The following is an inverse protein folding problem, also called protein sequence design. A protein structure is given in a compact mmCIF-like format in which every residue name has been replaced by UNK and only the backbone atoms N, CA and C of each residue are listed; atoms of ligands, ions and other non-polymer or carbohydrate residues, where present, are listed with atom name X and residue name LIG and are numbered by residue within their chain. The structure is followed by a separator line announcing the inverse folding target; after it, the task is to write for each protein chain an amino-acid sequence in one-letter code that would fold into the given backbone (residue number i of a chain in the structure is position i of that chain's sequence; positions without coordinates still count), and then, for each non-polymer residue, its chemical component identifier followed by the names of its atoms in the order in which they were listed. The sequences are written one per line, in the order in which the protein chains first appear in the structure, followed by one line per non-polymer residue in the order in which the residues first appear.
data_IF_547804193555
#
_entry.id   IF_547804193555
#
_cell.length_a   1.000
_cell.length_b   1.000
_cell.length_c   1.000
_cell.angle_alpha   90.00
_cell.angle_beta   90.00
_cell.angle_gamma   90.00
#
_symmetry.space_group_name_H-M   'P 1'
#
loop_
_entity.id
_entity.type
_entity.pdbx_description
1 polymer ?
#
# COMPACT_ATOMS: atom_id res chain seq x y z
N UNK A 1 -39.54 -23.69 -52.75
CA UNK A 1 -39.60 -22.70 -51.88
C UNK A 1 -38.63 -23.51 -50.53
N UNK A 2 -37.19 -23.09 -50.82
CA UNK A 2 -36.32 -23.60 -49.81
C UNK A 2 -35.35 -23.33 -49.05
N UNK A 3 -35.08 -21.54 -50.10
CA UNK A 3 -33.72 -20.96 -49.59
C UNK A 3 -33.87 -19.30 -48.47
N UNK A 4 -34.78 -19.14 -48.99
CA UNK A 4 -35.01 -18.00 -47.59
C UNK A 4 -35.13 -18.32 -45.95
N UNK A 5 -35.34 -19.60 -45.96
CA UNK A 5 -35.38 -20.17 -44.48
C UNK A 5 -34.04 -20.17 -44.27
N UNK A 6 -33.18 -21.21 -44.87
CA UNK A 6 -31.41 -21.07 -44.51
C UNK A 6 -30.82 -19.92 -44.68
N UNK A 7 -30.92 -18.88 -45.64
CA UNK A 7 -30.23 -17.70 -45.10
C UNK A 7 -30.74 -17.30 -44.20
N UNK A 8 -31.97 -17.20 -43.45
CA UNK A 8 -32.28 -16.17 -42.37
C UNK A 8 -31.99 -17.04 -41.12
N UNK A 9 -31.67 -18.09 -40.98
CA UNK A 9 -31.55 -19.05 -40.33
C UNK A 9 -29.88 -18.76 -39.95
N UNK A 10 -28.96 -18.90 -40.52
CA UNK A 10 -27.59 -18.91 -40.76
C UNK A 10 -27.31 -16.75 -40.58
N UNK A 11 -27.82 -16.12 -40.95
CA UNK A 11 -28.36 -14.93 -40.12
C UNK A 11 -28.45 -14.62 -38.53
N UNK A 12 -29.61 -15.52 -38.19
CA UNK A 12 -29.89 -15.05 -36.96
C UNK A 12 -28.36 -16.22 -35.96
N UNK A 13 -27.78 -17.01 -36.45
CA UNK A 13 -26.64 -17.45 -35.93
C UNK A 13 -25.46 -16.77 -36.13
N UNK A 14 -25.66 -15.54 -37.29
CA UNK A 14 -24.32 -14.55 -37.39
C UNK A 14 -24.68 -13.94 -36.31
N UNK A 15 -25.68 -13.20 -36.27
CA UNK A 15 -26.39 -11.93 -34.71
C UNK A 15 -26.31 -12.51 -33.52
N UNK A 16 -26.27 -14.01 -33.26
CA UNK A 16 -25.84 -14.73 -31.74
C UNK A 16 -24.38 -15.01 -31.86
N UNK A 17 -23.48 -14.73 -32.62
CA UNK A 17 -22.02 -15.06 -32.35
C UNK A 17 -21.62 -13.60 -32.24
N UNK A 18 -22.11 -12.79 -32.99
CA UNK A 18 -21.99 -11.06 -32.86
C UNK A 18 -22.15 -10.45 -31.50
N UNK A 19 -23.66 -10.92 -31.06
CA UNK A 19 -23.76 -10.24 -29.74
C UNK A 19 -23.16 -11.50 -28.60
N UNK A 20 -22.79 -12.51 -28.50
CA UNK A 20 -21.37 -12.97 -27.44
C UNK A 20 -20.58 -12.31 -27.62
N UNK A 21 -19.41 -12.12 -28.77
CA UNK A 21 -19.01 -10.89 -28.72
C UNK A 21 -18.86 -9.86 -28.02
N UNK A 22 -19.74 -9.24 -28.39
CA UNK A 22 -19.94 -8.21 -27.84
C UNK A 22 -20.05 -8.51 -26.56
N UNK A 23 -20.49 -9.11 -25.77
CA UNK A 23 -21.06 -9.39 -24.66
C UNK A 23 -19.83 -9.27 -23.61
N UNK A 24 -19.57 -10.44 -24.43
CA UNK A 24 -17.77 -11.04 -23.71
C UNK A 24 -16.52 -9.63 -24.18
N UNK A 25 -16.73 -8.87 -25.28
CA UNK A 25 -15.59 -7.23 -25.04
C UNK A 25 -16.15 -6.03 -24.13
N UNK A 26 -17.89 -6.23 -24.09
CA UNK A 26 -18.23 -5.29 -22.73
C UNK A 26 -17.94 -5.60 -21.61
N UNK A 27 -17.63 -7.06 -21.30
CA UNK A 27 -17.61 -7.86 -19.53
C UNK A 27 -16.16 -7.29 -19.73
N UNK A 28 -15.07 -7.68 -20.83
CA UNK A 28 -13.67 -7.21 -20.20
C UNK A 28 -13.53 -6.10 -20.55
N UNK A 29 -14.08 -4.89 -21.20
CA UNK A 29 -14.04 -3.50 -21.04
C UNK A 29 -14.35 -2.85 -19.66
N UNK A 30 -15.77 -3.19 -18.97
CA UNK A 30 -16.16 -3.22 -17.54
C UNK A 30 -15.16 -3.59 -16.47
N UNK A 31 -15.02 -4.85 -16.75
CA UNK A 31 -14.00 -5.40 -16.05
C UNK A 31 -12.80 -4.37 -15.38
N UNK A 32 -11.93 -3.54 -16.79
CA UNK A 32 -11.08 -3.21 -16.47
C UNK A 32 -11.90 -1.36 -16.11
N UNK A 33 -13.25 -0.77 -16.48
CA UNK A 33 -12.98 0.46 -16.35
C UNK A 33 -13.38 1.06 -14.98
N UNK A 34 -13.78 0.59 -13.79
CA UNK A 34 -14.16 0.95 -12.74
C UNK A 34 -13.07 1.76 -11.89
N UNK A 35 -11.92 1.42 -11.88
CA UNK A 35 -10.87 1.65 -10.82
C UNK A 35 -10.72 2.73 -10.67
N UNK A 36 -11.13 3.94 -11.52
CA UNK A 36 -11.17 5.30 -11.30
C UNK A 36 -11.42 6.21 -10.11
N UNK A 37 -12.97 5.71 -9.66
CA UNK A 37 -13.90 6.89 -9.15
C UNK A 37 -14.39 6.24 -7.86
N UNK A 38 -14.09 5.12 -7.24
CA UNK A 38 -14.94 4.91 -5.84
C UNK A 38 -13.31 4.06 -5.38
N UNK A 39 -12.13 4.11 -4.90
CA UNK A 39 -11.29 4.36 -4.08
C UNK A 39 -11.72 4.45 -2.76
N UNK A 40 -12.12 4.19 -2.03
CA UNK A 40 -12.44 4.57 -0.54
C UNK A 40 -10.76 5.13 0.03
N UNK A 41 -10.98 6.49 -0.55
CA UNK A 41 -9.73 7.07 0.46
C UNK A 41 -9.74 7.14 1.85
N UNK A 42 -8.49 6.99 2.46
CA UNK A 42 -8.27 6.91 4.18
C UNK A 42 -7.39 8.22 4.52
N UNK A 43 -7.44 9.00 5.71
CA UNK A 43 -6.24 9.78 6.20
C UNK A 43 -5.86 9.20 7.31
N UNK A 44 -4.43 9.47 7.72
CA UNK A 44 -4.35 8.32 8.79
C UNK A 44 -4.05 9.32 9.94
N UNK A 45 -4.54 9.02 10.99
CA UNK A 45 -4.59 10.03 12.38
C UNK A 45 -3.49 10.06 13.30
N UNK A 46 -2.71 9.21 13.27
CA UNK A 46 -1.60 8.74 14.16
C UNK A 46 -0.71 7.98 12.99
N UNK A 47 0.39 8.29 13.30
CA UNK A 47 1.70 7.73 12.69
C UNK A 47 1.44 6.29 12.65
N UNK A 48 2.35 5.78 11.58
CA UNK A 48 1.97 4.17 11.26
C UNK A 48 3.15 3.36 10.87
N UNK A 49 3.73 2.30 11.18
CA UNK A 49 4.93 1.49 10.93
C UNK A 49 4.57 1.40 10.01
N UNK A 50 5.62 0.71 9.24
CA UNK A 50 5.82 -0.29 8.24
C UNK A 50 6.63 -0.93 8.28
N UNK A 51 6.88 -2.24 8.40
CA UNK A 51 7.00 -3.69 8.67
C UNK A 51 8.70 -3.75 7.60
N UNK A 52 9.85 -3.55 7.89
CA UNK A 52 11.15 -3.93 6.66
C UNK A 52 10.98 -5.26 6.05
N UNK A 53 10.95 -5.10 4.91
CA UNK A 53 11.44 -6.04 3.96
C UNK A 53 11.83 -7.58 4.39
N UNK A 54 11.18 -8.51 3.83
CA UNK A 54 11.85 -9.85 4.34
C UNK A 54 12.05 -10.15 5.53
N UNK A 55 11.45 -9.71 6.93
CA UNK A 55 11.74 -9.73 8.18
C UNK A 55 12.82 -8.87 8.23
N UNK A 56 13.13 -7.87 8.02
CA UNK A 56 14.30 -6.74 8.43
C UNK A 56 13.54 -6.28 10.26
N UNK A 57 14.66 -6.51 11.18
CA UNK A 57 14.31 -5.92 12.01
C UNK A 57 14.24 -4.26 11.62
N UNK A 58 14.23 -3.72 10.86
CA UNK A 58 13.95 -2.54 11.11
C UNK A 58 12.60 -2.34 10.53
N UNK A 59 12.32 -0.89 11.50
CA UNK A 59 10.70 -0.33 11.33
C UNK A 59 10.82 1.07 10.71
N UNK A 60 10.38 1.41 9.73
CA UNK A 60 9.61 2.61 8.96
C UNK A 60 8.49 3.96 9.74
N UNK A 61 8.38 4.81 9.43
CA UNK A 61 7.25 5.35 9.92
C UNK A 61 6.64 6.05 8.98
N UNK A 62 5.51 5.46 8.41
CA UNK A 62 4.43 6.34 7.43
C UNK A 62 3.46 7.22 8.43
N UNK A 63 3.93 9.06 7.89
CA UNK A 63 3.68 9.95 8.72
C UNK A 63 2.07 9.87 9.18
N UNK A 64 2.10 10.92 10.19
CA UNK A 64 0.23 11.40 10.38
C UNK A 64 -0.47 12.19 9.25
N UNK A 65 -1.22 11.89 8.90
CA UNK A 65 -1.68 12.58 7.55
C UNK A 65 -1.43 12.28 6.04
N UNK A 66 -1.03 11.20 6.25
CA UNK A 66 -0.83 9.86 4.78
C UNK A 66 -2.13 9.96 4.27
N UNK A 67 -2.52 10.07 2.76
CA UNK A 67 -3.35 9.31 2.30
C UNK A 67 -3.22 7.90 1.91
N UNK A 68 -4.24 7.06 2.10
CA UNK A 68 -3.95 5.76 1.98
C UNK A 68 -5.01 5.47 0.85
N UNK A 69 -4.86 4.77 -0.28
CA UNK A 69 -5.72 4.30 -1.10
C UNK A 69 -6.47 2.52 -1.27
N UNK A 70 -7.54 3.09 -0.99
CA UNK A 70 -8.11 1.52 -0.66
C UNK A 70 -7.86 0.75 -1.90
N UNK A 71 -7.57 -0.31 -2.15
CA UNK A 71 -6.92 -1.18 -3.24
C UNK A 71 -8.16 -2.34 -3.25
N UNK A 72 -7.87 -3.52 -2.08
CA UNK A 72 -8.48 -4.33 -1.99
C UNK A 72 -8.98 -5.04 -0.38
N UNK A 73 -9.73 -5.55 -0.21
CA UNK A 73 -9.90 -6.51 1.00
C UNK A 73 -9.79 -7.68 0.92
N UNK A 74 -9.03 -8.49 2.20
CA UNK A 74 -8.90 -10.05 1.80
C UNK A 74 -9.87 -10.88 3.06
N UNK A 75 -9.93 -11.91 2.63
CA UNK A 75 -11.19 -12.97 3.21
C UNK A 75 -10.17 -13.01 4.82
N UNK A 76 -8.73 -12.55 4.72
CA UNK A 76 -8.26 -12.85 5.95
C UNK A 76 -8.52 -11.43 7.40
N UNK A 77 -9.24 -10.82 6.69
CA UNK A 77 -9.39 -9.39 7.80
C UNK A 77 -8.50 -8.28 7.61
N UNK A 78 -7.73 -8.30 6.60
CA UNK A 78 -6.80 -7.20 6.24
C UNK A 78 -7.11 -6.89 5.22
N UNK A 79 -6.48 -5.29 4.82
CA UNK A 79 -6.75 -4.41 3.37
C UNK A 79 -5.14 -4.13 3.06
N UNK A 80 -5.41 -4.24 1.55
CA UNK A 80 -4.08 -3.39 1.40
C UNK A 80 -4.46 -2.08 0.57
N UNK A 81 -3.31 -1.18 0.98
CA UNK A 81 -3.72 0.19 0.25
C UNK A 81 -2.68 0.65 -0.47
N UNK A 82 -2.88 1.58 -1.27
CA UNK A 82 -1.78 2.04 -2.41
C UNK A 82 -1.18 3.50 -1.36
N UNK A 83 -0.06 3.57 -1.44
CA UNK A 83 0.22 5.38 -1.28
C UNK A 83 0.70 5.84 -2.57
N UNK A 84 0.35 6.76 -2.74
CA UNK A 84 1.15 7.62 -3.92
C UNK A 84 2.28 8.47 -3.79
N UNK A 85 3.35 8.13 -4.47
CA UNK A 85 4.45 9.53 -3.85
C UNK A 85 4.85 9.75 -4.96
N UNK A 86 5.28 10.99 -4.93
CA UNK A 86 5.71 12.35 -5.87
C UNK A 86 7.22 12.08 -5.61
N UNK A 87 8.18 11.83 -6.50
CA UNK A 87 9.63 12.29 -6.11
C UNK A 87 10.28 12.86 -7.62
N UNK A 88 11.29 13.57 -7.46
CA UNK A 88 11.72 14.47 -8.15
C UNK A 88 13.47 14.26 -8.66
N UNK A 89 13.92 14.14 -9.22
CA UNK A 89 15.01 13.16 -10.34
C UNK A 89 14.93 11.90 -9.92
N UNK A 90 16.01 11.49 -10.48
CA UNK A 90 16.21 9.91 -10.82
C UNK A 90 16.73 9.24 -9.16
N UNK A 91 16.02 7.98 -8.96
CA UNK A 91 16.42 7.04 -8.25
C UNK A 91 17.20 5.93 -8.66
N UNK A 92 18.15 5.72 -7.51
CA UNK A 92 18.72 4.12 -8.00
C UNK A 92 18.21 3.16 -7.46
N UNK A 93 17.88 2.16 -8.68
CA UNK A 93 17.05 1.34 -8.71
C UNK A 93 17.75 0.04 -9.01
N UNK A 94 17.14 -1.18 -8.78
CA UNK A 94 17.58 -2.55 -9.50
C UNK A 94 16.28 -3.47 -10.06
N UNK A 95 17.03 -3.49 -11.12
CA UNK A 95 15.78 -3.73 -12.40
C UNK A 95 15.09 -5.15 -11.49
N UNK A 96 13.71 -5.59 -11.36
CA UNK A 96 13.28 -6.31 -11.03
C UNK A 96 12.62 -7.06 -12.28
N UNK A 97 13.12 -8.29 -12.57
CA UNK A 97 12.76 -8.60 -14.04
C UNK A 97 10.87 -9.61 -14.25
N UNK A 98 10.06 -8.71 -14.98
CA UNK A 98 9.42 -9.48 -15.33
C UNK A 98 9.06 -11.06 -15.68
N UNK A 99 8.55 -11.92 -14.14
CA UNK A 99 8.46 -13.37 -14.56
C UNK A 99 7.15 -14.20 -15.05
N UNK A 100 6.99 -15.16 -16.04
CA UNK A 100 5.70 -15.16 -16.45
C UNK A 100 4.71 -15.66 -15.07
N UNK A 101 5.06 -16.46 -13.80
CA UNK A 101 4.39 -16.41 -12.58
C UNK A 101 3.82 -15.09 -11.88
N UNK A 102 3.97 -13.98 -12.73
CA UNK A 102 3.77 -12.53 -12.20
C UNK A 102 2.16 -12.74 -12.51
N UNK A 103 2.00 -13.23 -13.61
CA UNK A 103 0.79 -12.60 -14.94
C UNK A 103 0.47 -11.60 -15.13
N UNK A 104 1.76 -10.36 -14.91
CA UNK A 104 1.64 -9.16 -15.65
C UNK A 104 1.57 -8.39 -15.02
N UNK A 105 1.76 -8.54 -13.37
CA UNK A 105 1.60 -7.56 -12.61
C UNK A 105 2.16 -8.04 -11.12
N UNK A 106 3.68 -7.66 -10.64
CA UNK A 106 3.96 -8.27 -9.29
C UNK A 106 3.53 -7.33 -8.71
N UNK A 107 3.44 -7.94 -7.51
CA UNK A 107 2.48 -7.20 -6.21
C UNK A 107 3.22 -7.58 -4.86
N UNK A 108 4.39 -6.67 -4.37
CA UNK A 108 5.16 -6.89 -3.52
C UNK A 108 4.80 -5.78 -2.04
N UNK A 109 4.09 -5.74 -1.47
CA UNK A 109 2.95 -5.23 -0.51
C UNK A 109 4.07 -5.36 1.28
N UNK A 110 4.28 -3.97 1.34
CA UNK A 110 4.77 -3.98 2.87
C UNK A 110 3.74 -3.92 4.01
N UNK A 111 3.84 -4.53 4.76
CA UNK A 111 2.81 -4.24 6.47
C UNK A 111 3.10 -3.13 6.30
N UNK A 112 1.27 -2.86 7.11
CA UNK A 112 1.51 -2.06 8.30
C UNK A 112 0.78 -1.57 9.35
N UNK A 113 1.06 -1.42 10.49
CA UNK A 113 0.86 -1.72 11.50
C UNK A 113 0.84 -0.27 12.39
N UNK A 114 -0.03 -0.65 13.50
CA UNK A 114 0.00 1.07 14.43
C UNK A 114 0.90 1.11 15.16
N UNK A 115 1.39 2.31 15.79
CA UNK A 115 2.28 2.21 16.76
C UNK A 115 1.95 1.71 18.38
N UNK A 116 1.99 0.98 18.62
CA UNK A 116 1.33 0.33 20.15
C UNK A 116 2.57 0.40 21.08
N UNK A 117 2.36 0.28 22.17
CA UNK A 117 3.40 0.20 23.42
C UNK A 117 4.80 -0.49 23.56
N UNK A 118 4.34 -1.94 23.01
CA UNK A 118 4.99 -2.74 23.06
C UNK A 118 5.97 -2.79 21.87
N UNK A 119 5.14 -2.44 20.79
CA UNK A 119 6.19 -2.17 19.33
C UNK A 119 7.23 -1.04 19.86
N UNK A 120 7.01 0.16 20.21
CA UNK A 120 7.84 1.15 20.74
C UNK A 120 9.10 0.71 21.85
N UNK A 121 8.56 -0.39 22.87
CA UNK A 121 9.56 -0.50 23.91
C UNK A 121 10.01 -1.87 22.63
N UNK A 122 9.95 -2.36 21.71
CA UNK A 122 11.06 -2.89 20.72
C UNK A 122 11.62 -1.90 20.24
N UNK A 123 11.28 -1.35 19.50
CA UNK A 123 11.73 0.02 18.99
C UNK A 123 13.15 0.71 19.95
N UNK A 124 12.71 1.36 21.37
CA UNK A 124 13.15 1.75 21.68
C UNK A 124 14.33 0.90 22.53
N UNK A 125 14.64 -0.09 22.50
CA UNK A 125 15.63 -1.59 22.72
C UNK A 125 16.90 -1.11 21.64
N UNK A 126 15.80 -0.84 20.56
CA UNK A 126 17.44 -0.67 19.35
C UNK A 126 18.00 0.54 19.56
N UNK A 127 17.57 1.27 20.10
CA UNK A 127 17.99 3.02 20.25
C UNK A 127 19.42 2.63 20.89
N UNK A 128 20.51 3.15 20.38
CA UNK A 128 21.96 2.60 20.70
C UNK A 128 22.51 3.43 22.24
N UNK A 129 21.11 3.89 22.79
CA UNK A 129 21.78 4.96 24.16
C UNK A 129 20.55 4.01 24.62
N UNK A 130 21.07 2.87 26.15
CA UNK A 130 20.49 2.45 27.15
C UNK A 130 20.23 3.90 28.24
N UNK A 131 19.31 3.52 29.18
CA UNK A 131 18.29 3.71 30.10
C UNK A 131 19.83 4.97 31.32
N UNK A 132 20.67 3.98 30.96
CA UNK A 132 22.05 4.31 31.81
C UNK A 132 22.85 5.56 31.19
N UNK A 133 23.07 5.23 29.93
CA UNK A 133 23.68 6.39 28.86
C UNK A 133 23.04 7.88 28.63
N UNK A 134 21.56 7.51 28.76
CA UNK A 134 20.57 8.39 29.45
C UNK A 134 20.67 8.89 29.92
N UNK A 135 20.67 8.79 31.75
CA UNK A 135 21.19 9.10 32.78
C UNK A 135 22.32 9.91 33.16
N UNK A 136 23.07 9.17 32.93
CA UNK A 136 24.54 9.72 32.68
C UNK A 136 24.78 10.93 31.71
N UNK A 137 24.38 10.95 30.82
CA UNK A 137 23.85 12.17 29.66
C UNK A 137 23.25 13.67 30.65
N UNK A 138 22.27 12.88 31.27
CA UNK A 138 20.83 13.62 31.89
C UNK A 138 22.06 14.10 32.68
N UNK A 139 22.63 13.76 33.79
CA UNK A 139 23.75 14.04 34.96
C UNK A 139 24.91 14.91 34.78
N UNK A 140 25.69 14.40 33.58
CA UNK A 140 26.61 15.31 33.18
C UNK A 140 26.40 16.70 32.77
N UNK A 141 25.52 16.66 32.08
CA UNK A 141 24.85 17.97 31.10
C UNK A 141 23.42 18.46 32.19
N UNK A 142 23.47 18.71 33.31
CA UNK A 142 22.31 19.23 34.08
C UNK A 142 20.77 18.85 33.11
N UNK A 143 20.73 18.40 32.41
CA UNK A 143 19.20 18.27 31.76
C UNK A 143 18.24 17.65 32.41
N UNK A 144 17.62 18.66 32.90
CA UNK A 144 16.31 18.59 33.40
C UNK A 144 15.04 17.60 33.20
N UNK A 145 14.19 17.41 33.61
CA UNK A 145 12.72 16.98 33.18
C UNK A 145 12.39 18.14 32.21
N UNK A 146 12.15 19.24 32.37
CA UNK A 146 12.08 20.69 31.55
C UNK A 146 12.53 20.54 30.62
N UNK A 147 14.03 20.31 30.36
CA UNK A 147 14.89 20.41 29.30
C UNK A 147 14.67 19.21 28.15
N UNK A 148 14.24 18.03 28.87
CA UNK A 148 13.97 16.47 28.20
C UNK A 148 12.42 17.00 27.31
N UNK A 149 11.46 18.07 27.97
CA UNK A 149 9.99 17.87 27.59
C UNK A 149 10.71 19.50 26.36
N UNK A 150 11.05 19.82 26.17
CA UNK A 150 11.54 20.85 25.25
C UNK A 150 12.85 20.17 24.66
N UNK A 151 13.27 19.37 25.01
CA UNK A 151 13.35 18.38 23.29
C UNK A 151 12.88 17.84 22.40
N UNK A 152 12.13 17.18 23.25
CA UNK A 152 10.62 16.77 22.74
C UNK A 152 9.80 17.96 21.70
N UNK A 153 9.79 18.78 22.32
CA UNK A 153 9.19 20.13 21.44
C UNK A 153 10.02 20.64 20.65
N UNK A 154 11.17 20.83 21.00
CA UNK A 154 12.21 21.28 19.65
C UNK A 154 12.22 19.84 18.75
N UNK A 155 11.78 18.77 18.56
CA UNK A 155 12.20 17.95 17.65
C UNK A 155 11.03 18.25 16.55
N UNK A 156 11.49 18.58 15.21
CA UNK A 156 10.85 18.86 14.03
C UNK A 156 9.11 18.80 14.65
N UNK A 157 8.17 18.79 13.76
CA UNK A 157 6.80 18.22 13.73
C UNK A 157 7.14 17.09 13.06
#
# INVERSE_FOLDING_TARGET
MTNKTFTRQVGQWLMAALSVNAIFLAFLIFDHGSQGHDMKMIKTKEPLLIEGPNGDENYYVLPQGATLYHDKSFPEGHDRYVLYLNHKGTIAHEEVPMKPEYGGSFIDPLWLANVDANTLREIFKRFPLSKKDIAAAIKANEITKDDLADIIRSMPD
#
